data_IF_379268248291
#
_entry.id   IF_379268248291
#
_cell.length_a   1.000
_cell.length_b   1.000
_cell.length_c   1.000
_cell.angle_alpha   90.00
_cell.angle_beta   90.00
_cell.angle_gamma   90.00
#
_symmetry.space_group_name_H-M   'P 1'
#
loop_
_entity.id
_entity.type
_entity.pdbx_description
1 polymer ?
#
# COMPACT_ATOMS: atom_id res chain seq x y z
N UNK A 1 -34.34 -6.64 -7.27
CA UNK A 1 -32.38 -7.71 -7.89
C UNK A 1 -31.36 -7.32 -6.98
N UNK A 2 -31.45 -8.19 -6.55
CA UNK A 2 -29.61 -8.17 -5.98
C UNK A 2 -28.96 -8.24 -6.99
N UNK A 3 -27.96 -7.10 -7.09
CA UNK A 3 -26.76 -6.98 -8.09
C UNK A 3 -25.53 -8.20 -7.60
N UNK A 4 -25.59 -9.02 -8.97
CA UNK A 4 -23.94 -9.92 -8.47
C UNK A 4 -23.15 -9.34 -8.19
N UNK A 5 -22.61 -8.84 -7.19
CA UNK A 5 -20.74 -8.68 -6.78
C UNK A 5 -20.43 -9.46 -7.85
N UNK A 6 -20.08 -9.36 -8.92
CA UNK A 6 -19.24 -10.20 -9.53
C UNK A 6 -17.70 -9.97 -9.10
N UNK A 7 -16.91 -10.45 -9.17
CA UNK A 7 -15.77 -10.87 -8.11
C UNK A 7 -14.81 -9.77 -9.12
N UNK A 8 -13.83 -9.01 -7.98
CA UNK A 8 -12.67 -8.02 -8.81
C UNK A 8 -11.63 -8.08 -7.99
N UNK A 9 -10.67 -7.84 -8.46
CA UNK A 9 -9.23 -7.65 -8.09
C UNK A 9 -9.28 -7.15 -6.60
N UNK A 10 -8.83 -7.38 -5.17
CA UNK A 10 -8.77 -6.65 -4.22
C UNK A 10 -8.07 -5.73 -4.15
N UNK A 11 -8.75 -4.65 -3.70
CA UNK A 11 -8.34 -3.21 -3.48
C UNK A 11 -6.89 -3.44 -3.71
N UNK A 12 -6.40 -4.06 -2.17
CA UNK A 12 -4.74 -3.70 -1.52
C UNK A 12 -3.66 -4.21 -2.74
N UNK A 13 -4.08 -5.04 -3.57
CA UNK A 13 -3.26 -5.69 -4.20
C UNK A 13 -2.95 -4.61 -5.48
N UNK A 14 -3.54 -3.11 -5.46
CA UNK A 14 -2.95 -2.35 -6.28
C UNK A 14 -2.18 -0.78 -5.31
N UNK A 15 -1.80 -1.08 -4.18
CA UNK A 15 -1.13 -0.55 -3.66
C UNK A 15 0.60 -0.82 -3.62
N UNK A 16 1.54 0.26 -3.55
CA UNK A 16 2.70 -0.33 -3.36
C UNK A 16 3.84 0.81 -3.32
N UNK A 17 5.02 0.52 -2.66
CA UNK A 17 6.25 1.26 -2.47
C UNK A 17 7.52 1.24 -3.06
N UNK A 18 8.26 2.25 -2.75
CA UNK A 18 9.90 1.39 -3.78
C UNK A 18 10.69 2.05 -2.70
N UNK A 19 11.62 1.02 -2.17
CA UNK A 19 13.11 1.31 -1.77
C UNK A 19 13.97 0.38 -2.05
N UNK A 20 15.01 1.90 -1.80
CA UNK A 20 16.38 2.22 -2.80
C UNK A 20 17.52 0.78 -1.95
N UNK A 21 17.74 0.15 -2.70
CA UNK A 21 18.10 -1.22 -1.97
C UNK A 21 19.85 -1.25 -2.12
N UNK A 22 20.02 -0.63 -3.23
CA UNK A 22 21.33 -1.20 -3.26
C UNK A 22 21.51 0.63 -4.86
N UNK A 23 23.15 0.84 -4.27
CA UNK A 23 23.49 2.13 -5.19
C UNK A 23 25.02 1.43 -5.67
N UNK A 24 25.39 1.45 -6.42
CA UNK A 24 26.53 1.02 -7.13
C UNK A 24 27.26 2.19 -7.27
N UNK A 25 28.92 1.52 -7.28
CA UNK A 25 29.56 2.53 -7.42
C UNK A 25 29.73 3.57 -8.71
N UNK A 26 28.73 3.44 -9.68
CA UNK A 26 28.73 3.82 -10.71
C UNK A 26 27.12 5.27 -10.82
N UNK A 27 26.83 5.05 -9.57
CA UNK A 27 25.45 5.61 -9.45
C UNK A 27 24.21 5.31 -10.13
N UNK A 28 24.58 4.10 -10.07
CA UNK A 28 23.02 2.88 -10.41
C UNK A 28 22.17 2.52 -9.54
N UNK A 29 20.98 2.94 -9.22
CA UNK A 29 19.92 2.89 -8.50
C UNK A 29 19.13 1.31 -8.12
N UNK A 30 19.55 0.56 -7.04
CA UNK A 30 18.88 -0.62 -7.40
C UNK A 30 17.52 -0.37 -6.74
N UNK A 31 16.29 -0.13 -7.15
CA UNK A 31 14.87 -0.13 -6.24
C UNK A 31 14.25 -1.32 -6.11
N UNK A 32 13.75 -2.01 -5.26
CA UNK A 32 12.97 -2.93 -4.94
C UNK A 32 11.48 -2.28 -4.79
N UNK A 33 10.31 -2.92 -5.35
CA UNK A 33 9.10 -3.06 -5.37
C UNK A 33 8.68 -3.58 -3.92
N UNK A 34 7.57 -2.99 -2.89
CA UNK A 34 7.05 -3.54 -2.40
C UNK A 34 5.65 -3.42 -2.53
N UNK A 35 4.76 -4.64 -2.10
CA UNK A 35 3.52 -4.76 -2.60
C UNK A 35 2.75 -5.52 -1.38
N UNK A 36 1.59 -5.73 -1.41
CA UNK A 36 0.73 -6.45 -0.25
C UNK A 36 0.61 -8.33 -0.64
N UNK A 37 1.66 -8.66 -1.72
CA UNK A 37 1.36 -9.74 -2.41
C UNK A 37 0.01 -9.99 -2.92
N UNK A 38 -1.01 -9.06 -2.98
CA UNK A 38 -2.43 -9.77 -3.20
C UNK A 38 -2.81 -10.39 -4.71
N UNK A 39 -3.22 -11.02 -4.83
CA UNK A 39 -3.81 -11.61 -6.35
C UNK A 39 -5.05 -11.91 -5.90
N UNK A 40 -5.73 -11.50 -5.05
CA UNK A 40 -7.22 -12.17 -4.59
C UNK A 40 -8.09 -11.73 -5.21
N UNK A 41 -9.15 -12.20 -5.58
CA UNK A 41 -10.59 -11.36 -6.07
C UNK A 41 -10.77 -11.84 -5.14
N UNK A 42 -12.44 -10.99 -5.18
CA UNK A 42 -13.23 -10.80 -4.11
C UNK A 42 -14.34 -9.74 -4.22
N UNK A 43 -15.54 -10.04 -3.35
CA UNK A 43 -16.89 -9.02 -3.87
C UNK A 43 -17.19 -8.04 -3.11
N UNK A 44 -15.87 -8.33 -2.11
CA UNK A 44 -16.04 -7.10 -1.50
C UNK A 44 -14.42 -6.10 -1.72
N UNK A 45 -14.55 -4.62 -1.45
CA UNK A 45 -13.07 -3.84 -1.30
C UNK A 45 -12.23 -4.73 -1.15
N UNK A 46 -12.24 -5.48 -0.25
CA UNK A 46 -11.38 -6.16 0.13
C UNK A 46 -11.00 -8.05 0.60
N UNK A 47 -10.04 -8.28 0.52
CA UNK A 47 -10.40 -9.79 0.79
C UNK A 47 -10.24 -9.98 2.16
N UNK A 48 -10.77 -11.13 3.00
CA UNK A 48 -10.91 -11.19 4.40
C UNK A 48 -9.39 -11.12 4.90
N UNK A 49 -9.31 -10.22 5.94
CA UNK A 49 -8.03 -10.06 6.36
C UNK A 49 -6.87 -9.28 5.47
N UNK A 50 -6.72 -8.65 4.40
CA UNK A 50 -6.42 -8.05 3.71
C UNK A 50 -5.87 -6.70 3.88
N UNK A 51 -7.20 -5.83 4.85
CA UNK A 51 -7.06 -4.73 5.15
C UNK A 51 -5.33 -4.83 6.34
N UNK A 52 -4.99 -5.71 7.24
CA UNK A 52 -4.54 -5.83 7.99
C UNK A 52 -3.08 -5.59 6.73
N UNK A 53 -3.45 -6.35 6.12
CA UNK A 53 -1.72 -6.16 5.15
C UNK A 53 -1.52 -5.69 4.41
N UNK A 54 -2.22 -4.17 4.23
CA UNK A 54 -2.11 -2.98 3.99
C UNK A 54 -1.86 -2.31 4.80
N UNK A 55 -2.38 -1.90 5.99
CA UNK A 55 -2.04 -1.41 6.90
C UNK A 55 -0.44 -1.40 7.41
N UNK A 56 -0.08 -2.55 7.39
CA UNK A 56 1.51 -2.90 7.18
C UNK A 56 2.12 -2.64 6.23
N UNK A 57 1.65 -2.35 4.90
CA UNK A 57 2.31 -2.11 4.53
C UNK A 57 2.29 -0.10 4.33
N UNK A 58 1.50 0.70 4.54
CA UNK A 58 1.29 2.07 4.87
C UNK A 58 2.54 2.18 6.02
N UNK A 59 2.53 1.03 6.99
CA UNK A 59 3.46 1.76 8.39
C UNK A 59 4.88 1.25 7.73
N UNK A 60 5.03 0.36 7.56
CA UNK A 60 6.49 0.16 6.66
C UNK A 60 6.83 1.50 5.30
N UNK A 61 6.15 1.68 4.44
CA UNK A 61 6.09 3.11 3.64
C UNK A 61 6.39 4.32 4.96
N UNK A 62 5.77 4.37 5.77
CA UNK A 62 5.74 5.60 6.58
C UNK A 62 6.99 5.85 7.39
N UNK A 63 7.67 4.78 7.93
CA UNK A 63 8.21 4.47 8.96
C UNK A 63 9.75 4.96 7.69
N UNK A 64 9.66 4.39 7.20
CA UNK A 64 11.09 4.43 6.03
C UNK A 64 10.73 6.19 4.91
N UNK A 65 9.73 6.84 5.12
CA UNK A 65 9.60 7.82 4.70
C UNK A 65 9.41 7.88 3.02
N UNK A 66 8.64 6.79 2.53
CA UNK A 66 8.25 6.16 1.40
C UNK A 66 7.30 6.63 0.84
N UNK A 67 7.08 7.32 -0.52
CA UNK A 67 5.66 7.49 -0.75
C UNK A 67 4.95 6.33 -1.49
N UNK A 68 3.92 6.36 -1.22
CA UNK A 68 2.72 5.11 -1.60
C UNK A 68 2.14 5.29 -2.96
N UNK A 69 2.30 4.25 -4.09
CA UNK A 69 1.81 4.29 -4.87
C UNK A 69 0.21 3.55 -5.66
N UNK A 70 -0.65 3.84 -5.69
CA UNK A 70 -1.97 3.38 -6.14
C UNK A 70 -2.12 3.23 -7.27
N UNK A 71 -2.05 2.13 -7.94
CA UNK A 71 -2.72 2.01 -9.18
C UNK A 71 -3.95 1.73 -9.82
N UNK A 72 -4.78 2.42 -10.14
CA UNK A 72 -6.22 2.24 -10.62
C UNK A 72 -6.53 2.49 -11.44
N UNK A 73 -7.00 1.24 -12.14
CA UNK A 73 -7.54 1.15 -13.98
C UNK A 73 -6.47 1.54 -14.48
N UNK A 74 -6.05 2.75 -14.88
CA UNK A 74 -5.14 3.34 -15.74
C UNK A 74 -4.47 4.17 -14.79
N UNK A 75 -4.28 4.72 -13.84
CA UNK A 75 -4.15 5.77 -13.55
C UNK A 75 -3.17 5.61 -12.40
N UNK A 76 -2.00 5.86 -12.13
CA UNK A 76 -0.91 5.61 -10.94
C UNK A 76 -1.27 7.42 -9.94
N UNK A 77 -1.32 7.21 -8.97
CA UNK A 77 -1.75 8.34 -7.51
C UNK A 77 -0.56 7.82 -6.95
N UNK A 78 0.31 8.92 -6.61
CA UNK A 78 1.30 9.21 -5.55
C UNK A 78 1.05 9.79 -4.51
N UNK A 79 0.70 9.33 -3.59
CA UNK A 79 0.54 9.92 -2.10
C UNK A 79 1.30 9.49 -0.92
N UNK A 80 1.49 10.29 0.31
CA UNK A 80 2.28 10.08 1.60
C UNK A 80 1.28 8.67 1.77
N UNK A 81 1.94 7.98 2.73
CA UNK A 81 1.43 6.84 3.42
C UNK A 81 0.00 7.25 4.36
N UNK A 82 0.18 7.96 5.14
CA UNK A 82 -0.42 8.91 6.59
C UNK A 82 -1.82 9.32 5.47
N UNK A 83 -1.38 10.14 4.00
CA UNK A 83 -3.04 10.13 3.60
C UNK A 83 -3.49 9.17 2.55
N UNK A 84 -2.64 7.78 2.14
CA UNK A 84 -3.52 6.85 1.85
C UNK A 84 -4.24 6.12 2.97
N UNK A 85 -3.12 6.05 4.50
CA UNK A 85 -4.78 5.94 5.92
C UNK A 85 -5.77 6.25 5.91
N UNK A 86 -5.12 7.66 5.48
CA UNK A 86 -6.36 8.81 5.79
C UNK A 86 -7.55 8.99 4.84
N UNK A 87 -7.49 8.13 3.56
CA UNK A 87 -8.67 8.12 2.88
C UNK A 87 -9.19 6.32 2.70
N UNK A 88 -8.35 5.60 3.83
CA UNK A 88 -9.15 5.00 4.08
C UNK A 88 -9.50 4.41 5.73
N UNK A 89 -9.63 5.88 6.19
CA UNK A 89 -10.16 5.79 7.36
C UNK A 89 -9.32 5.33 8.60
N UNK A 90 -7.71 5.22 8.79
CA UNK A 90 -6.69 4.35 9.43
C UNK A 90 -5.77 5.34 9.59
N UNK A 91 -6.13 6.79 9.70
CA UNK A 91 -4.99 8.07 9.57
C UNK A 91 -4.32 7.80 11.37
N UNK A 92 -5.31 7.29 12.21
CA UNK A 92 -4.49 7.52 13.77
C UNK A 92 -3.58 6.13 13.61
N UNK A 93 -4.27 5.31 13.76
CA UNK A 93 -3.72 4.00 14.16
C UNK A 93 -2.50 3.42 12.98
N UNK A 94 -2.56 3.98 11.92
CA UNK A 94 -1.17 4.28 10.96
C UNK A 94 -0.05 5.30 11.19
N UNK A 95 -0.87 6.46 11.90
CA UNK A 95 0.21 7.41 11.93
C UNK A 95 1.07 6.91 13.60
N UNK A 96 0.11 6.76 14.63
CA UNK A 96 0.84 6.23 16.01
C UNK A 96 1.67 4.65 15.52
N UNK A 97 1.49 3.68 14.68
CA UNK A 97 2.19 2.59 14.73
C UNK A 97 3.50 3.51 13.53
N UNK A 98 3.53 4.81 13.08
CA UNK A 98 4.63 5.33 12.39
C UNK A 98 5.55 5.43 13.62
N UNK A 99 5.05 6.22 14.22
CA UNK A 99 5.57 7.17 14.99
C UNK A 99 6.26 6.21 16.15
N UNK A 100 5.82 4.82 16.39
CA UNK A 100 6.46 3.97 17.26
C UNK A 100 7.64 3.36 16.19
N UNK A 101 7.47 3.16 15.50
CA UNK A 101 8.20 2.22 14.27
C UNK A 101 9.74 3.51 13.97
N UNK A 102 9.35 4.76 14.23
CA UNK A 102 10.17 5.60 14.16
C UNK A 102 10.89 5.67 14.96
N UNK A 103 10.75 5.32 16.26
CA UNK A 103 11.60 5.77 17.44
C UNK A 103 12.87 4.86 17.61
#
# INVERSE_FOLDING_TARGET
MTTQNSNHPCACGSYAFEVLIHENVGGDKVWQQKTTGCAATTQSTFAPGHDAKLKSLLIAAGVGGHPVRQTTRDTVVVKDALKVAADLGWRDLVGEAIAKGSS
#
